data_IF_473229206960
#
_entry.id   IF_473229206960
#
_cell.length_a   1.000
_cell.length_b   1.000
_cell.length_c   1.000
_cell.angle_alpha   90.00
_cell.angle_beta   90.00
_cell.angle_gamma   90.00
#
_symmetry.space_group_name_H-M   'P 1'
#
loop_
_entity.id
_entity.type
_entity.pdbx_description
1 polymer ?
#
# COMPACT_ATOMS: atom_id res chain seq x y z
N UNK A 1 13.16 -4.03 -0.39
CA UNK A 1 12.00 -4.49 0.27
C UNK A 1 11.21 -3.20 1.26
N UNK A 2 10.58 -2.28 0.53
CA UNK A 2 9.69 -0.94 1.52
C UNK A 2 8.57 -1.27 2.26
N UNK A 3 8.43 -0.99 3.06
CA UNK A 3 7.13 -1.48 3.64
C UNK A 3 6.06 -0.21 3.89
N UNK A 4 4.61 -0.31 3.91
CA UNK A 4 4.09 0.52 4.26
C UNK A 4 2.78 -0.08 5.45
N UNK A 5 2.95 0.56 6.28
CA UNK A 5 1.91 0.25 7.66
C UNK A 5 0.65 0.64 7.47
N UNK A 6 -0.58 0.17 7.51
CA UNK A 6 -1.66 1.09 6.79
C UNK A 6 -1.95 1.64 8.15
N UNK A 7 -2.72 3.04 8.54
CA UNK A 7 -3.09 3.52 9.24
C UNK A 7 -4.53 3.62 9.45
N UNK A 8 -4.88 3.92 8.03
CA UNK A 8 -6.40 4.15 7.57
C UNK A 8 -6.83 3.76 6.21
N UNK A 9 -7.90 3.23 6.20
CA UNK A 9 -8.42 2.96 4.78
C UNK A 9 -9.90 4.05 4.25
N UNK A 10 -9.90 4.70 3.64
CA UNK A 10 -11.07 5.52 3.47
C UNK A 10 -11.63 5.01 1.79
N UNK A 11 -12.69 4.88 1.61
CA UNK A 11 -13.61 4.20 0.61
C UNK A 11 -14.69 5.54 0.17
N UNK A 12 -14.20 5.93 -0.76
CA UNK A 12 -14.70 7.62 -1.12
C UNK A 12 -15.83 7.20 -2.55
N UNK A 13 -16.61 7.38 -2.64
CA UNK A 13 -17.89 7.33 -3.35
C UNK A 13 -17.23 7.97 -5.00
N UNK A 14 -16.56 8.74 -4.92
CA UNK A 14 -15.95 8.95 -6.70
C UNK A 14 -14.84 8.30 -6.96
N UNK A 15 -14.24 7.42 -6.20
CA UNK A 15 -13.16 6.33 -6.80
C UNK A 15 -14.06 4.93 -6.17
N UNK A 16 -13.44 4.23 -7.29
CA UNK A 16 -13.48 2.55 -7.51
C UNK A 16 -12.60 1.96 -5.81
N UNK A 17 -11.35 2.54 -6.28
CA UNK A 17 -10.14 1.87 -5.58
C UNK A 17 -10.62 3.22 -4.18
N UNK A 18 -9.99 2.27 -2.74
CA UNK A 18 -10.32 3.29 -1.57
C UNK A 18 -8.94 3.36 -1.52
N UNK A 19 -8.80 5.04 -0.90
CA UNK A 19 -7.52 5.50 -0.42
C UNK A 19 -6.74 5.02 0.68
N UNK A 20 -5.65 4.25 0.92
CA UNK A 20 -5.12 3.55 1.85
C UNK A 20 -3.89 4.75 2.57
N UNK A 21 -4.33 4.99 4.18
CA UNK A 21 -3.06 6.05 4.98
C UNK A 21 -2.31 5.10 5.50
N UNK A 22 -0.85 5.50 5.61
CA UNK A 22 -0.69 4.84 6.26
C UNK A 22 1.51 5.26 6.28
N UNK A 23 2.26 5.02 6.87
CA UNK A 23 3.65 5.04 7.30
C UNK A 23 4.46 4.65 6.09
N UNK A 24 4.91 4.93 5.23
CA UNK A 24 6.21 4.67 4.31
C UNK A 24 7.61 4.41 5.06
N UNK A 25 7.93 3.52 4.98
CA UNK A 25 9.73 3.17 5.19
C UNK A 25 10.10 2.39 3.81
N UNK A 26 10.81 3.11 2.94
CA UNK A 26 11.63 3.30 1.65
C UNK A 26 10.58 3.73 0.84
N UNK A 27 11.00 3.39 -0.27
CA UNK A 27 10.44 3.76 -1.67
C UNK A 27 9.62 2.70 -2.24
N UNK A 28 8.55 3.47 -2.93
CA UNK A 28 7.01 2.62 -3.50
C UNK A 28 6.90 3.69 -5.07
N UNK A 29 7.02 2.70 -6.02
CA UNK A 29 7.15 2.97 -7.23
C UNK A 29 5.43 3.00 -8.11
N UNK A 30 4.90 3.30 -8.46
CA UNK A 30 3.42 3.36 -9.30
C UNK A 30 3.61 2.45 -10.24
N UNK A 31 3.40 1.05 -10.38
CA UNK A 31 3.46 -0.28 -11.26
C UNK A 31 4.17 -1.15 -10.06
N UNK A 32 4.78 -0.41 -9.10
CA UNK A 32 5.50 -1.97 -8.28
C UNK A 32 4.32 -3.44 -7.72
N UNK A 33 4.73 -4.45 -7.99
CA UNK A 33 4.35 -4.80 -7.33
C UNK A 33 4.30 -5.13 -5.35
N UNK A 34 2.94 -5.22 -5.01
CA UNK A 34 3.12 -5.23 -3.32
C UNK A 34 2.45 -6.41 -2.60
N UNK A 35 2.35 -7.20 -1.90
CA UNK A 35 2.15 -7.66 -1.09
C UNK A 35 2.01 -7.51 0.39
N UNK A 36 0.01 -7.23 0.40
CA UNK A 36 -0.48 -7.25 1.58
C UNK A 36 -0.70 -8.66 2.40
N UNK A 37 0.05 -8.24 3.58
CA UNK A 37 0.62 -9.30 5.03
C UNK A 37 -0.33 -8.97 5.95
N UNK A 38 -1.63 -10.04 5.89
CA UNK A 38 -2.69 -9.69 7.04
C UNK A 38 -2.50 -10.02 8.10
N UNK A 39 -2.62 -9.30 9.81
CA UNK A 39 -2.56 -10.42 10.95
C UNK A 39 -2.52 -11.89 11.09
N UNK A 40 -4.03 -12.72 9.95
CA UNK A 40 -4.63 -14.17 9.80
C UNK A 40 -3.22 -14.75 9.68
N UNK A 41 -2.26 -14.48 9.10
CA UNK A 41 -1.17 -14.87 7.87
C UNK A 41 -1.67 -15.10 6.32
N UNK A 42 -2.53 -14.45 6.19
CA UNK A 42 -3.41 -14.11 4.62
C UNK A 42 -2.25 -13.27 3.90
N UNK A 43 -2.33 -13.54 2.43
CA UNK A 43 -1.01 -12.94 1.97
C UNK A 43 -2.10 -12.30 0.46
N UNK A 44 -2.44 -10.79 0.08
CA UNK A 44 -2.84 -10.57 -1.31
C UNK A 44 -1.75 -9.95 -1.79
N UNK A 45 -1.74 -10.58 -3.23
CA UNK A 45 -0.81 -9.95 -4.40
C UNK A 45 -1.64 -8.86 -5.14
N UNK A 46 -0.58 -7.52 -5.40
CA UNK A 46 -1.02 -6.31 -5.97
C UNK A 46 -0.23 -5.59 -6.72
N UNK A 47 -0.34 -4.44 -7.32
CA UNK A 47 0.65 -3.88 -7.83
C UNK A 47 0.10 -1.99 -7.28
N UNK A 48 0.55 -1.41 -7.20
CA UNK A 48 0.46 -0.11 -6.19
C UNK A 48 -0.12 0.72 -7.60
N UNK A 49 -1.13 1.44 -7.35
CA UNK A 49 -1.78 2.46 -8.76
C UNK A 49 -1.27 4.01 -8.82
N UNK A 50 -1.11 4.55 -7.80
CA UNK A 50 -1.15 5.90 -7.56
C UNK A 50 -0.86 6.15 -5.84
N UNK A 51 0.07 7.54 -5.80
CA UNK A 51 0.32 8.09 -4.35
C UNK A 51 -0.08 9.39 -4.91
N UNK A 52 -1.04 9.67 -3.45
CA UNK A 52 -1.32 11.24 -2.60
C UNK A 52 -0.50 11.47 -1.87
N UNK A 53 0.56 12.44 -2.10
CA UNK A 53 1.23 13.03 -1.16
C UNK A 53 0.64 13.68 -0.35
N UNK A 54 0.19 13.80 0.62
CA UNK A 54 -0.05 14.40 1.81
C UNK A 54 0.71 15.11 2.77
N UNK A 55 1.95 15.40 2.54
CA UNK A 55 2.89 16.07 3.91
C UNK A 55 2.37 17.05 4.71
N UNK A 56 1.67 16.29 5.92
CA UNK A 56 1.52 17.05 7.21
C UNK A 56 2.80 16.95 7.67
N UNK A 57 3.73 18.75 7.97
CA UNK A 57 4.83 18.97 8.48
C UNK A 57 4.95 17.93 9.61
N UNK A 58 4.03 17.36 10.34
CA UNK A 58 3.90 16.56 11.73
C UNK A 58 4.05 15.09 11.36
N UNK A 59 3.95 14.54 10.14
CA UNK A 59 4.26 13.37 9.65
C UNK A 59 4.56 13.32 8.87
N UNK A 60 6.29 13.57 8.16
CA UNK A 60 6.35 13.60 7.06
C UNK A 60 6.42 12.12 6.22
N UNK A 61 6.43 11.24 6.91
CA UNK A 61 6.55 9.91 6.23
C UNK A 61 4.98 9.21 6.25
N UNK A 62 4.02 10.20 6.59
CA UNK A 62 2.37 9.70 6.28
C UNK A 62 2.16 10.08 4.98
N UNK A 63 2.05 8.51 3.78
CA UNK A 63 1.32 8.65 2.83
C UNK A 63 0.03 8.31 2.59
N UNK A 64 -0.47 8.78 1.48
CA UNK A 64 -1.76 7.92 1.13
C UNK A 64 -1.52 7.30 -0.46
N UNK A 65 -1.61 6.02 -0.48
CA UNK A 65 -1.14 5.02 -1.73
C UNK A 65 -2.63 4.67 -2.52
N UNK A 66 -3.26 4.21 -3.86
CA UNK A 66 -4.04 3.27 -4.47
C UNK A 66 -3.38 2.25 -4.35
N UNK A 67 -4.02 1.09 -4.19
CA UNK A 67 -3.70 0.39 -4.80
C UNK A 67 -4.30 -0.73 -5.70
N UNK A 68 -4.20 -2.00 -6.81
CA UNK A 68 -5.15 -2.85 -7.48
C UNK A 68 -6.43 -3.28 -6.15
N UNK A 69 -7.22 -3.54 -7.29
CA UNK A 69 -8.31 -4.32 -6.51
C UNK A 69 -7.81 -5.94 -5.71
N UNK A 70 -7.00 -6.69 -6.07
CA UNK A 70 -7.39 -7.67 -4.86
C UNK A 70 -6.44 -7.04 -3.51
N UNK A 71 -5.76 -6.18 -3.08
CA UNK A 71 -5.24 -5.72 -2.20
C UNK A 71 -5.91 -4.97 -1.84
N UNK A 72 -6.26 -3.70 -2.26
CA UNK A 72 -7.72 -2.85 -1.94
C UNK A 72 -9.15 -2.96 -1.33
N UNK A 73 -9.47 -4.38 -1.61
CA UNK A 73 -10.63 -5.06 -1.80
C UNK A 73 -10.37 -5.93 0.18
N UNK A 74 -9.29 -5.73 0.95
CA UNK A 74 -9.14 -6.89 1.50
C UNK A 74 -8.18 -6.05 2.73
N UNK A 75 -7.57 -4.67 1.93
CA UNK A 75 -6.59 -4.15 3.25
C UNK A 75 -7.56 -3.20 4.05
N UNK A 76 -6.95 -3.64 5.45
CA UNK A 76 -7.74 -3.08 7.09
C UNK A 76 -6.64 -2.29 7.66
N UNK A 77 -6.97 -1.22 8.08
CA UNK A 77 -5.85 -0.88 9.25
C UNK A 77 -5.52 -1.90 10.17
N UNK A 78 -3.83 -1.68 10.60
CA UNK A 78 -3.13 -2.18 11.09
C UNK A 78 -2.39 -2.99 9.99
N UNK A 79 -2.92 -3.44 9.15
CA UNK A 79 -2.03 -4.43 7.68
C UNK A 79 -0.42 -3.90 7.60
N UNK A 80 0.18 -4.75 7.31
CA UNK A 80 1.30 -4.19 6.31
C UNK A 80 1.55 -4.76 4.63
N UNK A 81 2.23 -3.52 3.84
CA UNK A 81 1.88 -3.84 2.84
C UNK A 81 3.63 -3.36 2.23
N UNK A 82 3.88 -4.71 1.80
CA UNK A 82 5.23 -4.49 1.46
C UNK A 82 5.88 -4.91 -0.23
N UNK A 83 7.00 -4.14 -0.52
CA UNK A 83 7.07 -4.28 -1.95
C UNK A 83 7.92 -5.99 -2.72
N UNK A 84 7.32 -5.93 -3.56
CA UNK A 84 7.75 -6.93 -3.70
C UNK A 84 9.18 -6.56 -4.85
N UNK A 85 10.41 -6.80 -5.14
CA UNK A 85 11.62 -7.00 -6.29
C UNK A 85 11.21 -7.24 -7.31
N UNK A 86 11.19 -6.85 -8.35
CA UNK A 86 10.76 -7.89 -9.64
C UNK A 86 12.10 -8.65 -9.77
N UNK A 87 13.04 -8.41 -9.08
CA UNK A 87 14.28 -9.38 -8.93
C UNK A 87 14.16 -10.43 -8.00
N UNK A 88 12.98 -10.96 -8.17
CA UNK A 88 12.84 -12.65 -7.64
C UNK A 88 12.46 -13.35 -8.47
N UNK A 89 12.64 -12.61 -10.10
CA UNK A 89 13.46 -13.35 -11.39
C UNK A 89 14.96 -14.07 -11.47
N UNK A 90 15.27 -15.12 -11.03
CA UNK A 90 15.78 -15.37 -11.30
C UNK A 90 16.20 -16.20 -12.20
N UNK A 91 17.35 -16.06 -13.12
CA UNK A 91 18.95 -16.79 -13.41
C UNK A 91 20.16 -16.74 -13.02
#
# INVERSE_FOLDING_TARGET
>A
MSKFEVDDVFRVSFQRLPIVTGFVDGEFTVGQGVELAKADGRVYRGVMTGMHIHTSSVAPNHFSITFSEPVSDNVEPGDVITTIDPDGGQP
#
